data_IF_537975345345
#
_entry.id   IF_537975345345
#
_cell.length_a   1.000
_cell.length_b   1.000
_cell.length_c   1.000
_cell.angle_alpha   90.00
_cell.angle_beta   90.00
_cell.angle_gamma   90.00
#
_symmetry.space_group_name_H-M   'P 1'
#
loop_
_entity.id
_entity.type
_entity.pdbx_description
1 polymer ?
#
# COMPACT_ATOMS: atom_id res chain seq x y z
N UNK A 1 -67.92 25.71 24.58
CA UNK A 1 -68.25 25.05 23.29
C UNK A 1 -67.14 23.64 23.02
N UNK A 2 -67.49 22.52 23.76
CA UNK A 2 -66.79 21.26 23.24
C UNK A 2 -67.15 20.87 22.01
N UNK A 3 -66.09 20.74 21.01
CA UNK A 3 -66.00 19.83 19.56
C UNK A 3 -65.80 18.17 20.47
N UNK A 4 -66.62 17.37 19.82
CA UNK A 4 -66.33 15.92 20.12
C UNK A 4 -66.44 15.57 18.60
N UNK A 5 -64.62 14.75 18.52
CA UNK A 5 -64.73 14.26 16.83
C UNK A 5 -64.84 12.79 17.55
N UNK A 6 -65.71 11.91 16.86
CA UNK A 6 -66.38 10.89 16.41
C UNK A 6 -65.22 10.28 15.28
N UNK A 7 -64.51 9.40 16.51
CA UNK A 7 -63.57 8.33 15.69
C UNK A 7 -64.72 7.15 15.24
N UNK A 8 -64.38 6.96 13.73
CA UNK A 8 -64.75 5.90 13.66
C UNK A 8 -64.07 5.15 13.10
N UNK A 9 -64.76 3.46 13.66
CA UNK A 9 -63.64 2.33 13.49
C UNK A 9 -64.12 1.60 12.27
N UNK A 10 -63.20 1.67 11.59
CA UNK A 10 -62.96 1.26 10.01
C UNK A 10 -62.91 -0.16 10.38
N UNK A 11 -63.85 -0.95 9.49
CA UNK A 11 -64.04 -2.23 9.60
C UNK A 11 -62.79 -3.38 9.24
N UNK A 12 -62.85 -4.26 10.16
CA UNK A 12 -62.34 -5.10 10.29
C UNK A 12 -62.03 -6.51 8.52
N UNK A 13 -61.61 -6.20 7.52
CA UNK A 13 -60.85 -7.35 6.98
C UNK A 13 -59.62 -7.51 6.94
N UNK A 14 -60.13 -8.46 8.16
CA UNK A 14 -58.80 -9.59 8.33
C UNK A 14 -58.33 -10.12 7.03
N UNK A 15 -57.72 -9.62 5.88
CA UNK A 15 -57.41 -10.45 5.30
C UNK A 15 -55.86 -11.43 6.22
N UNK A 16 -56.11 -12.61 6.74
CA UNK A 16 -54.91 -13.60 7.55
C UNK A 16 -53.90 -13.51 5.80
N UNK A 17 -53.17 -13.06 5.49
CA UNK A 17 -51.84 -13.65 5.02
C UNK A 17 -50.85 -13.68 5.55
N UNK A 18 -51.21 -15.10 6.56
CA UNK A 18 -49.88 -15.53 6.63
C UNK A 18 -48.76 -15.46 5.65
N UNK A 19 -47.80 -14.20 5.69
CA UNK A 19 -46.42 -13.87 5.51
C UNK A 19 -45.46 -15.06 6.03
N UNK A 20 -45.48 -15.90 5.66
CA UNK A 20 -43.98 -16.94 5.87
C UNK A 20 -43.02 -16.02 6.09
N UNK A 21 -42.44 -15.70 7.26
CA UNK A 21 -41.05 -15.00 7.34
C UNK A 21 -40.15 -15.91 6.34
N UNK A 22 -39.56 -14.90 5.50
CA UNK A 22 -38.69 -15.29 5.09
C UNK A 22 -37.51 -15.80 5.63
N UNK A 23 -37.51 -17.14 5.80
CA UNK A 23 -35.75 -17.87 6.22
C UNK A 23 -34.86 -18.14 5.31
N UNK A 24 -34.92 -17.56 3.65
CA UNK A 24 -33.95 -18.06 3.17
C UNK A 24 -32.79 -16.92 3.24
N UNK A 25 -31.55 -17.74 3.13
CA UNK A 25 -30.60 -16.90 3.86
C UNK A 25 -30.27 -15.95 2.64
N UNK A 26 -29.54 -15.35 2.65
CA UNK A 26 -29.10 -13.96 1.29
C UNK A 26 -27.55 -15.05 0.74
N UNK A 27 -27.54 -14.87 -0.51
CA UNK A 27 -25.90 -15.14 -1.45
C UNK A 27 -26.11 -14.23 -2.10
N UNK A 28 -24.64 -14.13 -2.54
CA UNK A 28 -23.76 -13.25 -3.55
C UNK A 28 -24.19 -14.22 -4.78
N UNK A 29 -24.90 -13.44 -6.00
CA UNK A 29 -25.13 -14.40 -6.94
C UNK A 29 -24.26 -13.71 -8.44
N UNK A 30 -23.98 -12.68 -8.69
CA UNK A 30 -23.19 -12.41 -9.67
C UNK A 30 -22.30 -10.83 -8.76
N UNK A 31 -21.08 -10.76 -9.48
CA UNK A 31 -19.93 -9.81 -9.78
C UNK A 31 -19.88 -9.14 -10.85
N UNK A 32 -19.68 -8.16 -11.39
CA UNK A 32 -19.21 -6.85 -12.55
C UNK A 32 -18.48 -6.22 -12.26
N UNK A 33 -17.35 -6.69 -12.82
CA UNK A 33 -16.74 -7.47 -13.93
C UNK A 33 -16.71 -8.61 -12.98
N UNK A 34 -17.11 -9.71 -14.01
CA UNK A 34 -17.47 -11.29 -13.69
C UNK A 34 -15.67 -11.95 -13.36
N UNK A 35 -15.69 -12.71 -12.14
CA UNK A 35 -14.66 -12.81 -12.17
C UNK A 35 -13.72 -14.17 -13.56
N UNK A 36 -12.20 -13.61 -13.06
CA UNK A 36 -11.63 -14.21 -14.35
C UNK A 36 -11.53 -13.35 -15.31
N UNK A 37 -12.95 -12.16 -15.48
CA UNK A 37 -12.29 -11.16 -16.45
C UNK A 37 -11.14 -10.52 -16.77
N UNK A 38 -10.46 -9.96 -17.77
CA UNK A 38 -8.68 -9.69 -18.36
C UNK A 38 -9.73 -8.46 -18.66
N UNK A 39 -8.60 -7.44 -19.06
CA UNK A 39 -9.12 -6.23 -19.86
C UNK A 39 -9.92 -5.24 -19.47
N UNK A 40 -10.33 -5.65 -17.84
CA UNK A 40 -11.37 -4.07 -17.67
C UNK A 40 -10.93 -2.78 -17.62
N UNK A 41 -11.18 -1.81 -18.21
CA UNK A 41 -10.69 -0.39 -17.73
C UNK A 41 -10.82 -0.26 -16.39
N UNK A 42 -9.42 0.43 -16.19
CA UNK A 42 -9.21 1.51 -14.86
C UNK A 42 -10.15 2.04 -13.99
N UNK A 43 -11.13 2.69 -15.39
CA UNK A 43 -12.63 3.61 -14.92
C UNK A 43 -13.56 2.46 -14.89
N UNK A 44 -13.62 1.68 -14.65
CA UNK A 44 -15.06 0.43 -14.41
C UNK A 44 -15.62 0.89 -13.49
N UNK A 45 -16.76 0.67 -13.04
CA UNK A 45 -17.41 0.72 -11.48
C UNK A 45 -17.26 -0.96 -11.80
N UNK A 46 -17.75 -1.00 -10.29
CA UNK A 46 -17.95 -2.64 -10.27
C UNK A 46 -19.09 -3.03 -9.20
N UNK A 47 -19.72 -3.87 -9.52
CA UNK A 47 -21.15 -4.41 -8.51
C UNK A 47 -21.45 -5.55 -8.20
N UNK A 48 -21.95 -5.85 -7.00
CA UNK A 48 -21.80 -6.92 -6.34
C UNK A 48 -23.51 -7.67 -6.22
N UNK A 49 -24.36 -8.82 -6.90
CA UNK A 49 -25.53 -8.71 -6.84
C UNK A 49 -25.74 -9.81 -6.05
N UNK A 50 -26.70 -9.44 -4.95
CA UNK A 50 -27.67 -10.93 -3.98
C UNK A 50 -28.42 -11.52 -4.26
N UNK A 51 -28.95 -12.50 -3.79
CA UNK A 51 -30.26 -13.15 -4.41
C UNK A 51 -31.63 -12.29 -3.95
N UNK A 52 -31.36 -11.41 -3.08
CA UNK A 52 -32.62 -11.11 -2.71
C UNK A 52 -32.26 -9.73 -1.87
N UNK A 53 -33.42 -8.80 -1.41
CA UNK A 53 -32.91 -7.59 -1.16
C UNK A 53 -32.01 -7.07 0.31
N UNK A 54 -31.59 -6.54 0.29
CA UNK A 54 -30.43 -6.47 1.41
C UNK A 54 -30.76 -4.98 2.23
N UNK A 55 -30.43 -4.65 3.25
CA UNK A 55 -30.88 -3.69 4.25
C UNK A 55 -29.49 -2.42 3.75
N UNK A 56 -29.71 -1.37 3.06
CA UNK A 56 -28.82 -0.36 2.72
C UNK A 56 -27.50 -0.47 3.63
N UNK A 57 -28.21 -0.08 4.85
CA UNK A 57 -27.36 0.88 5.81
C UNK A 57 -25.79 -0.38 6.64
N UNK A 58 -26.35 -1.32 6.25
CA UNK A 58 -25.53 -2.70 6.40
C UNK A 58 -24.49 -3.09 5.09
N UNK A 59 -24.61 -2.66 3.83
CA UNK A 59 -23.86 -2.53 3.24
C UNK A 59 -22.60 -1.36 3.23
N UNK A 60 -21.53 -1.39 3.86
CA UNK A 60 -21.12 -0.48 4.27
C UNK A 60 -19.78 -0.66 3.32
N UNK A 61 -18.31 0.52 2.95
CA UNK A 61 -17.36 -0.22 2.25
C UNK A 61 -16.36 0.59 2.95
N UNK A 62 -15.28 0.35 2.80
CA UNK A 62 -13.81 0.95 3.47
C UNK A 62 -13.93 1.94 2.96
N UNK A 63 -13.51 2.76 4.09
CA UNK A 63 -13.57 4.63 3.58
C UNK A 63 -12.17 4.65 3.76
N UNK A 64 -11.35 3.89 4.40
CA UNK A 64 -9.46 4.15 4.49
C UNK A 64 -9.06 2.91 3.75
N UNK A 65 -7.78 2.62 3.91
CA UNK A 65 -7.13 1.31 3.33
C UNK A 65 -7.15 0.70 4.42
N UNK A 66 -7.76 0.66 5.92
CA UNK A 66 -8.08 -1.16 6.30
C UNK A 66 -9.27 -1.14 5.88
N UNK A 67 -9.55 -2.89 5.89
CA UNK A 67 -10.54 -3.69 5.43
C UNK A 67 -11.96 -3.65 6.24
N UNK A 68 -12.43 -2.74 6.94
CA UNK A 68 -13.65 -2.32 7.73
C UNK A 68 -14.99 -2.38 7.03
N UNK A 69 -15.43 -2.53 6.01
CA UNK A 69 -16.43 -2.02 5.33
C UNK A 69 -16.93 -3.90 5.63
N UNK A 70 -18.23 -3.82 5.51
CA UNK A 70 -18.92 -5.31 5.14
C UNK A 70 -18.61 -6.12 3.61
N UNK A 71 -18.77 -5.01 2.57
CA UNK A 71 -18.14 -5.22 1.32
C UNK A 71 -17.08 -4.38 1.06
N UNK A 72 -15.84 -4.96 0.84
CA UNK A 72 -14.96 -4.55 0.36
C UNK A 72 -13.86 -5.11 -0.88
N UNK A 73 -13.11 -4.13 -1.52
CA UNK A 73 -12.23 -4.04 -2.87
C UNK A 73 -10.73 -4.74 -2.08
N UNK A 74 -10.20 -5.36 -3.17
CA UNK A 74 -8.31 -4.84 -2.59
C UNK A 74 -7.94 -5.41 -3.88
N UNK A 75 -6.46 -5.70 -3.80
CA UNK A 75 -5.59 -6.06 -4.77
C UNK A 75 -4.68 -7.15 -4.15
N UNK A 76 -4.40 -7.27 -3.04
CA UNK A 76 -3.34 -7.50 -2.22
C UNK A 76 -4.15 -8.77 -1.21
N UNK A 77 -5.03 -9.66 -1.23
CA UNK A 77 -5.86 -10.36 -0.82
C UNK A 77 -6.26 -9.60 0.82
N UNK A 78 -6.80 -8.67 0.75
CA UNK A 78 -7.21 -7.91 1.96
C UNK A 78 -6.80 -7.60 2.65
N UNK A 79 -5.03 -7.49 2.68
CA UNK A 79 -4.54 -6.55 3.60
C UNK A 79 -4.66 -5.46 3.65
N UNK A 80 -5.16 -4.27 2.74
CA UNK A 80 -5.33 -3.24 2.44
C UNK A 80 -6.48 -3.41 1.82
N UNK A 81 -7.50 -2.19 1.76
CA UNK A 81 -8.88 -2.30 1.16
C UNK A 81 -8.51 -1.23 0.11
N UNK A 82 -9.22 -1.39 -1.03
CA UNK A 82 -9.38 0.26 -2.07
C UNK A 82 -10.19 0.91 -1.14
N UNK A 83 -10.49 1.98 -0.45
CA UNK A 83 -11.72 2.86 -0.44
C UNK A 83 -12.48 2.66 -1.36
N UNK A 84 -13.87 3.06 -0.99
CA UNK A 84 -15.02 2.96 -2.23
C UNK A 84 -16.23 3.61 -1.38
N UNK A 85 -16.84 4.08 -2.48
CA UNK A 85 -18.28 4.57 -2.30
C UNK A 85 -19.12 4.02 -2.48
N UNK A 86 -20.32 3.27 -1.90
CA UNK A 86 -21.55 1.92 -2.39
C UNK A 86 -22.58 2.92 -2.56
N UNK A 87 -23.21 2.63 -4.18
CA UNK A 87 -24.60 3.21 -4.20
C UNK A 87 -25.51 2.04 -4.62
N UNK A 88 -27.00 1.62 -4.38
CA UNK A 88 -27.54 0.68 -4.86
C UNK A 88 -29.22 0.74 -5.77
N UNK A 89 -29.12 -0.03 -6.49
CA UNK A 89 -30.48 0.55 -7.10
C UNK A 89 -32.12 0.29 -6.35
N UNK A 90 -33.16 0.26 -7.09
CA UNK A 90 -34.38 0.26 -6.72
C UNK A 90 -34.58 -1.15 -5.79
N UNK A 91 -34.25 -2.01 -6.27
CA UNK A 91 -34.48 -3.64 -6.28
C UNK A 91 -33.76 -3.95 -4.53
N UNK A 92 -32.43 -3.01 -4.56
CA UNK A 92 -31.68 -3.32 -2.73
C UNK A 92 -31.16 -4.46 -3.33
N UNK A 93 -30.82 -4.93 -4.62
CA UNK A 93 -30.10 -6.43 -4.81
C UNK A 93 -28.58 -6.19 -5.33
N UNK A 94 -28.65 -5.40 -5.95
CA UNK A 94 -27.47 -4.73 -6.89
C UNK A 94 -26.76 -3.52 -6.00
N UNK A 95 -25.34 -3.86 -5.65
CA UNK A 95 -25.12 -2.69 -4.95
C UNK A 95 -23.69 -2.03 -6.03
N UNK A 96 -23.29 -1.00 -6.47
CA UNK A 96 -22.56 -0.85 -7.34
C UNK A 96 -21.20 0.60 -6.77
N UNK A 97 -20.02 -0.54 -6.20
CA UNK A 97 -18.57 0.35 -5.65
C UNK A 97 -18.05 1.14 -6.52
N UNK A 98 -17.79 2.38 -6.34
CA UNK A 98 -17.13 3.55 -6.81
C UNK A 98 -15.56 3.37 -6.36
N UNK A 99 -14.32 3.10 -6.81
CA UNK A 99 -13.29 3.36 -5.66
C UNK A 99 -12.89 5.38 -5.35
N UNK A 100 -12.72 5.24 -4.80
CA UNK A 100 -12.28 6.48 -4.16
C UNK A 100 -13.41 7.21 -2.83
N UNK A 101 -13.56 8.25 -2.97
CA UNK A 101 -14.87 9.01 -1.88
C UNK A 101 -15.56 9.81 -2.79
N UNK A 102 -16.78 10.19 -1.74
CA UNK A 102 -17.63 11.03 -2.49
C UNK A 102 -16.88 12.63 -3.36
N UNK A 103 -16.06 13.13 -3.16
CA UNK A 103 -15.34 13.92 -3.40
C UNK A 103 -14.37 13.67 -4.30
N UNK A 104 -13.80 12.70 -4.91
CA UNK A 104 -12.51 12.23 -5.93
C UNK A 104 -12.93 10.88 -5.55
N UNK A 105 -13.23 10.48 -6.94
CA UNK A 105 -13.32 9.13 -7.36
C UNK A 105 -11.88 8.75 -8.24
N UNK A 106 -11.06 7.17 -7.60
CA UNK A 106 -10.10 6.99 -8.04
C UNK A 106 -10.58 6.06 -9.15
N UNK A 107 -9.33 5.84 -9.93
CA UNK A 107 -9.03 4.92 -10.98
C UNK A 107 -8.54 3.54 -10.41
N UNK A 108 -8.79 2.03 -10.77
CA UNK A 108 -8.73 1.02 -10.38
C UNK A 108 -6.85 0.95 -10.63
N UNK A 109 -6.49 0.30 -9.99
CA UNK A 109 -4.98 -0.02 -10.17
C UNK A 109 -4.99 -0.76 -11.42
N UNK A 110 -4.19 -0.58 -12.67
CA UNK A 110 -3.79 -0.84 -14.10
C UNK A 110 -3.22 -2.11 -14.13
N UNK A 111 -3.19 -2.93 -14.79
CA UNK A 111 -2.33 -4.72 -14.72
C UNK A 111 -2.78 -5.13 -13.45
N UNK A 112 -4.00 -5.03 -12.92
CA UNK A 112 -3.50 -5.67 -11.31
C UNK A 112 -5.14 -6.60 -11.32
N UNK A 113 -4.94 -7.62 -10.63
CA UNK A 113 -5.80 -8.46 -10.17
C UNK A 113 -6.60 -7.58 -9.13
N UNK A 114 -8.02 -7.52 -9.09
CA UNK A 114 -8.80 -6.89 -8.07
C UNK A 114 -9.91 -7.98 -7.74
N UNK A 115 -10.18 -7.76 -6.53
CA UNK A 115 -10.84 -9.20 -5.85
C UNK A 115 -12.16 -8.31 -4.68
N UNK A 116 -13.43 -8.84 -4.91
CA UNK A 116 -14.54 -8.21 -3.89
C UNK A 116 -14.69 -9.52 -2.84
N UNK A 117 -14.68 -9.25 -1.88
CA UNK A 117 -15.45 -9.75 -0.41
C UNK A 117 -16.39 -8.94 -0.02
N UNK A 118 -17.72 -10.04 0.41
CA UNK A 118 -18.92 -9.63 1.51
C UNK A 118 -18.78 -10.39 2.63
N UNK A 119 -18.88 -9.55 3.46
CA UNK A 119 -18.57 -10.33 5.19
C UNK A 119 -19.94 -10.77 5.64
N UNK A 120 -20.02 -12.00 6.34
CA UNK A 120 -21.56 -12.33 7.28
C UNK A 120 -21.86 -11.15 7.77
N UNK A 121 -21.23 -9.99 8.00
CA UNK A 121 -21.83 -8.53 8.34
C UNK A 121 -22.88 -8.46 7.54
N UNK A 122 -23.10 -8.47 5.95
CA UNK A 122 -24.16 -8.06 5.69
C UNK A 122 -25.46 -8.91 5.70
N UNK A 123 -26.28 -8.24 6.24
CA UNK A 123 -27.48 -8.72 6.69
C UNK A 123 -28.93 -8.33 5.73
N UNK A 124 -30.12 -8.93 5.41
CA UNK A 124 -31.34 -8.54 5.23
C UNK A 124 -32.51 -7.86 5.70
N UNK A 125 -33.47 -7.25 5.15
CA UNK A 125 -34.40 -7.06 6.01
C UNK A 125 -35.10 -7.40 7.52
N UNK A 126 -34.70 -9.16 7.10
CA UNK A 126 -34.92 -9.93 8.03
C UNK A 126 -34.14 -10.16 9.07
N UNK A 127 -32.88 -9.38 8.84
CA UNK A 127 -32.06 -9.56 9.92
C UNK A 127 -31.37 -11.22 9.48
N UNK A 128 -31.10 -11.53 8.37
CA UNK A 128 -30.50 -12.85 7.87
C UNK A 128 -29.33 -12.72 7.15
N UNK A 129 -28.42 -12.68 8.37
CA UNK A 129 -26.63 -12.66 7.46
C UNK A 129 -26.51 -13.99 6.12
N UNK A 130 -25.66 -13.55 5.68
CA UNK A 130 -24.78 -14.50 4.85
C UNK A 130 -24.32 -15.43 5.81
N UNK A 131 -24.40 -16.80 4.99
CA UNK A 131 -24.14 -17.98 5.69
C UNK A 131 -22.31 -17.95 5.93
N UNK A 132 -21.90 -17.39 5.44
CA UNK A 132 -20.10 -17.43 4.81
C UNK A 132 -19.48 -16.15 4.42
N UNK A 133 -18.55 -15.65 4.71
CA UNK A 133 -17.94 -14.38 4.04
C UNK A 133 -17.98 -15.21 2.32
N UNK A 134 -18.21 -14.41 1.71
CA UNK A 134 -18.04 -14.16 0.25
C UNK A 134 -16.88 -13.75 -0.78
N UNK A 135 -16.07 -14.49 -1.41
CA UNK A 135 -14.55 -14.00 -1.75
C UNK A 135 -14.66 -13.81 -3.08
N UNK A 136 -14.37 -13.01 -4.12
CA UNK A 136 -14.34 -13.09 -5.40
C UNK A 136 -13.15 -14.01 -6.35
N UNK A 137 -13.06 -14.95 -6.78
CA UNK A 137 -11.94 -14.86 -7.91
C UNK A 137 -10.68 -13.78 -8.11
N UNK A 138 -11.78 -12.49 -8.75
CA UNK A 138 -11.28 -11.73 -9.03
C UNK A 138 -11.62 -11.24 -10.20
N UNK A 139 -11.21 -9.87 -10.62
CA UNK A 139 -11.14 -9.39 -12.22
C UNK A 139 -9.35 -8.76 -12.68
N UNK A 140 -8.91 -8.49 -13.89
CA UNK A 140 -7.85 -7.92 -13.80
C UNK A 140 -7.79 -6.88 -14.87
N UNK A 141 -7.40 -5.92 -14.59
CA UNK A 141 -7.47 -4.33 -14.89
C UNK A 141 -6.78 -4.13 -16.38
N UNK A 142 -7.24 -3.64 -17.76
CA UNK A 142 -6.19 -3.42 -18.29
C UNK A 142 -5.05 -2.92 -18.15
N UNK A 143 -4.00 -3.08 -18.79
CA UNK A 143 -2.42 -2.32 -18.85
C UNK A 143 -2.54 -0.37 -19.20
N UNK A 144 -2.07 0.31 -18.65
CA UNK A 144 -2.25 1.39 -18.85
C UNK A 144 -0.85 1.69 -20.08
N UNK A 145 0.16 1.24 -20.26
CA UNK A 145 1.54 1.03 -20.72
C UNK A 145 1.58 0.74 -22.18
N UNK A 146 -0.04 0.09 -22.47
CA UNK A 146 -0.24 -0.77 -24.14
C UNK A 146 0.26 -0.05 -25.13
N UNK A 147 0.50 1.36 -24.78
CA UNK A 147 0.95 2.12 -26.26
C UNK A 147 2.61 2.53 -25.80
N UNK A 148 3.42 1.97 -24.77
CA UNK A 148 4.48 2.25 -24.19
C UNK A 148 4.25 3.57 -22.62
N UNK A 149 4.66 3.60 -21.87
CA UNK A 149 5.36 4.13 -20.90
C UNK A 149 6.51 4.66 -21.00
N UNK A 150 6.43 6.10 -20.61
CA UNK A 150 8.26 7.13 -20.87
C UNK A 150 8.17 7.44 -19.26
N UNK A 151 9.86 7.69 -19.19
CA UNK A 151 10.08 8.45 -17.99
C UNK A 151 9.75 9.97 -18.24
N UNK A 152 9.32 10.84 -17.26
CA UNK A 152 8.91 12.47 -17.42
C UNK A 152 9.49 13.23 -16.16
N UNK A 153 9.60 14.35 -16.66
CA UNK A 153 9.67 15.07 -15.11
C UNK A 153 8.49 15.30 -15.01
N UNK A 154 8.00 15.46 -13.09
CA UNK A 154 6.48 15.62 -13.06
C UNK A 154 6.63 17.46 -12.56
N UNK A 155 8.00 17.86 -12.91
CA UNK A 155 7.67 19.74 -12.43
C UNK A 155 7.54 19.76 -11.32
N UNK A 156 8.18 19.08 -10.43
CA UNK A 156 7.78 19.30 -8.92
C UNK A 156 8.16 20.63 -7.96
N UNK A 157 7.41 21.09 -7.10
CA UNK A 157 7.89 22.09 -6.34
C UNK A 157 7.65 21.66 -5.02
N UNK A 158 8.36 22.72 -4.56
CA UNK A 158 7.77 22.97 -2.90
C UNK A 158 8.22 21.65 -2.13
N UNK A 159 9.39 20.55 -2.30
CA UNK A 159 10.21 19.84 -1.70
C UNK A 159 11.57 20.83 -1.24
N UNK A 160 12.37 19.65 0.02
CA UNK A 160 13.96 20.14 0.02
C UNK A 160 14.80 19.29 -0.88
N UNK A 161 15.98 19.37 -1.45
CA UNK A 161 16.56 17.90 -1.55
C UNK A 161 17.05 17.28 -1.24
N UNK A 162 16.97 15.91 -1.01
CA UNK A 162 17.30 15.24 0.52
C UNK A 162 17.28 13.95 -0.51
N UNK A 163 17.94 12.55 0.44
CA UNK A 163 17.99 11.31 0.28
C UNK A 163 17.61 10.68 1.53
N UNK A 164 17.41 9.41 1.68
CA UNK A 164 17.40 8.80 2.77
C UNK A 164 16.09 9.18 3.75
N UNK A 165 14.70 10.03 2.80
CA UNK A 165 13.96 10.27 3.07
C UNK A 165 12.84 8.84 2.87
N UNK A 166 11.56 8.79 3.31
CA UNK A 166 10.82 7.29 3.10
C UNK A 166 9.32 7.85 1.93
N UNK A 167 9.03 6.95 1.27
CA UNK A 167 8.13 7.30 0.45
C UNK A 167 6.74 6.45 0.39
N UNK A 168 5.66 6.97 0.75
CA UNK A 168 4.28 6.33 1.01
C UNK A 168 3.06 6.71 0.22
N UNK A 169 2.36 5.62 -0.43
CA UNK A 169 0.97 6.19 -0.69
C UNK A 169 0.07 6.27 -0.01
N UNK A 170 -0.49 6.99 0.35
CA UNK A 170 -1.70 7.00 2.02
C UNK A 170 -2.80 8.08 1.39
N UNK A 171 -4.41 7.61 1.54
CA UNK A 171 -5.58 8.33 1.10
C UNK A 171 -5.44 9.36 -0.01
N UNK A 172 -4.88 8.38 -1.24
CA UNK A 172 -4.75 9.28 -2.65
C UNK A 172 -4.14 10.30 -2.64
N UNK A 173 -2.95 10.14 -1.23
CA UNK A 173 -1.92 11.45 -1.76
C UNK A 173 0.03 10.24 -1.88
N UNK A 174 0.30 10.78 -2.30
CA UNK A 174 2.19 10.54 -1.84
C UNK A 174 2.68 11.21 -0.76
N UNK A 175 3.15 10.90 0.02
CA UNK A 175 4.10 11.43 1.46
C UNK A 175 5.71 11.04 0.96
N UNK A 176 6.11 12.33 1.35
CA UNK A 176 7.69 12.29 1.45
C UNK A 176 7.99 12.52 2.91
N UNK A 177 8.90 11.80 3.45
CA UNK A 177 8.77 11.78 5.09
C UNK A 177 10.34 11.98 5.49
N UNK A 178 10.31 12.98 6.33
CA UNK A 178 12.24 13.24 6.43
C UNK A 178 13.24 13.26 5.60
N UNK A 179 14.40 12.37 5.90
CA UNK A 179 15.57 11.96 5.03
C UNK A 179 16.55 13.84 5.22
N UNK A 180 17.24 13.74 4.64
CA UNK A 180 18.11 14.53 4.53
C UNK A 180 19.23 15.24 3.40
N UNK A 181 20.57 16.37 3.78
CA UNK A 181 21.48 16.59 2.65
C UNK A 181 22.80 15.89 3.02
N UNK A 182 22.99 15.08 4.04
CA UNK A 182 24.26 14.76 4.58
C UNK A 182 24.70 16.01 5.33
N UNK A 183 24.28 16.89 5.75
CA UNK A 183 24.40 17.77 6.75
C UNK A 183 23.75 18.34 7.45
N UNK A 184 22.44 17.82 7.29
CA UNK A 184 21.32 18.36 8.05
C UNK A 184 20.19 17.04 7.67
N UNK A 185 19.61 16.56 9.04
CA UNK A 185 18.24 15.63 9.14
C UNK A 185 17.16 16.13 8.97
N UNK A 186 16.25 15.94 8.33
CA UNK A 186 14.74 16.68 8.04
C UNK A 186 13.73 16.32 9.14
N UNK A 187 12.95 17.42 9.58
CA UNK A 187 11.53 17.40 10.29
C UNK A 187 10.43 17.27 8.72
N UNK A 188 10.80 17.66 7.67
CA UNK A 188 9.84 17.55 6.63
C UNK A 188 8.82 16.75 6.57
N UNK A 189 7.72 16.67 6.33
CA UNK A 189 6.86 16.01 5.63
C UNK A 189 5.92 16.41 4.61
N UNK A 190 5.80 15.84 3.76
CA UNK A 190 5.32 16.66 2.29
C UNK A 190 4.47 15.58 2.30
N UNK A 191 3.18 15.94 1.69
CA UNK A 191 2.37 15.68 0.33
C UNK A 191 2.04 15.64 -0.53
N UNK A 192 1.50 14.64 -1.76
CA UNK A 192 1.46 16.11 -3.29
C UNK A 192 -0.16 15.01 -3.18
N UNK A 193 -1.24 15.56 -4.02
CA UNK A 193 -1.97 14.39 -4.36
C UNK A 193 -1.65 14.01 -6.22
N UNK A 194 -0.95 14.70 -7.04
CA UNK A 194 -0.48 14.87 -8.39
C UNK A 194 0.84 14.77 -9.14
N UNK A 195 1.85 14.45 -7.60
CA UNK A 195 3.09 14.28 -8.08
C UNK A 195 4.56 15.43 -8.29
N UNK A 196 2.98 16.49 -8.43
CA UNK A 196 4.05 17.51 -9.01
C UNK A 196 3.85 18.51 -7.92
N UNK A 197 2.71 19.17 -7.18
CA UNK A 197 2.44 20.14 -6.20
C UNK A 197 2.70 19.75 -4.82
N UNK A 198 3.58 19.80 -4.07
CA UNK A 198 4.08 19.17 -2.53
C UNK A 198 3.80 20.45 -1.80
N UNK A 199 3.05 19.62 -0.70
CA UNK A 199 2.99 20.79 0.75
C UNK A 199 3.29 20.44 1.92
N UNK A 200 4.33 21.32 2.71
CA UNK A 200 4.68 20.56 4.10
C UNK A 200 3.83 20.61 4.81
N UNK A 201 3.49 19.37 5.24
CA UNK A 201 2.59 19.31 6.49
C UNK A 201 2.54 19.44 7.69
N UNK A 202 3.97 20.45 7.81
CA UNK A 202 4.32 21.51 9.13
C UNK A 202 3.93 20.05 10.16
N UNK A 203 4.43 19.01 10.15
CA UNK A 203 4.92 17.67 11.36
C UNK A 203 5.25 18.24 12.65
N UNK A 204 4.50 18.00 13.49
CA UNK A 204 4.51 18.20 15.13
C UNK A 204 4.36 16.89 15.52
N UNK A 205 3.94 17.40 16.73
CA UNK A 205 3.91 16.68 18.31
C UNK A 205 4.85 15.77 18.69
N UNK A 206 5.12 14.58 18.83
CA UNK A 206 6.33 13.58 19.20
C UNK A 206 7.03 13.67 18.02
N UNK A 207 7.10 13.80 16.51
CA UNK A 207 7.90 13.45 15.49
C UNK A 207 9.68 14.54 15.46
N UNK A 208 10.45 13.35 15.64
CA UNK A 208 11.74 14.15 15.35
C UNK A 208 12.35 13.88 13.83
N UNK A 209 13.16 14.90 13.83
CA UNK A 209 14.09 14.51 12.48
C UNK A 209 14.84 13.36 12.40
N UNK A 210 15.07 12.71 10.83
CA UNK A 210 15.38 11.25 10.76
C UNK A 210 15.87 11.05 8.97
N UNK A 211 16.56 10.41 9.32
CA UNK A 211 17.14 9.96 7.70
C UNK A 211 16.98 8.20 8.00
N UNK A 212 17.21 7.57 6.30
CA UNK A 212 17.28 6.32 6.42
C UNK A 212 16.34 5.63 7.57
N UNK A 213 14.87 6.02 8.20
CA UNK A 213 13.58 5.29 8.58
C UNK A 213 12.78 4.74 7.28
N UNK A 214 12.37 3.49 8.19
CA UNK A 214 11.19 3.04 6.92
C UNK A 214 9.89 3.69 7.26
N UNK A 215 9.16 3.92 6.47
CA UNK A 215 7.87 4.25 6.51
C UNK A 215 7.02 3.12 5.75
N UNK A 216 5.61 3.05 6.29
CA UNK A 216 4.32 2.31 5.47
C UNK A 216 3.57 3.07 6.17
N UNK A 217 1.96 2.94 5.31
CA UNK A 217 0.45 2.96 5.18
C UNK A 217 0.05 1.81 6.43
N UNK A 218 -0.57 1.77 7.09
CA UNK A 218 -1.65 0.77 7.68
C UNK A 218 -2.36 1.28 8.47
N UNK A 219 -3.98 0.60 8.97
CA UNK A 219 -4.71 0.62 9.34
C UNK A 219 -5.18 2.32 9.36
N UNK A 220 -5.44 2.93 8.48
CA UNK A 220 -5.81 4.44 8.19
C UNK A 220 -4.82 5.24 8.61
N UNK A 221 -3.70 4.88 9.00
CA UNK A 221 -2.23 5.74 9.60
C UNK A 221 -1.34 5.24 8.91
N UNK A 222 -0.41 6.39 8.79
CA UNK A 222 1.14 7.03 8.53
C UNK A 222 2.17 6.37 9.56
N UNK A 223 2.49 5.19 9.67
CA UNK A 223 3.45 5.01 10.55
C UNK A 223 5.42 5.19 9.98
N UNK A 224 6.09 5.41 10.88
CA UNK A 224 7.53 5.43 10.99
C UNK A 224 8.36 4.81 12.00
N UNK A 225 9.42 3.98 11.41
CA UNK A 225 10.13 3.52 12.33
C UNK A 225 11.48 3.33 12.35
N UNK A 226 12.44 3.73 13.68
CA UNK A 226 13.81 3.97 13.79
C UNK A 226 14.76 4.76 12.99
N UNK A 227 15.50 4.65 12.32
CA UNK A 227 16.10 5.15 11.32
C UNK A 227 17.49 6.43 12.05
N UNK A 228 18.42 7.14 11.92
CA UNK A 228 19.26 8.08 12.62
C UNK A 228 18.77 9.28 12.64
N UNK A 229 18.99 10.05 13.72
CA UNK A 229 18.98 10.95 14.48
C UNK A 229 19.97 12.46 14.41
N UNK A 230 20.07 13.64 14.69
CA UNK A 230 21.36 14.35 14.05
C UNK A 230 22.06 13.88 15.19
N UNK A 231 23.17 13.28 15.42
CA UNK A 231 24.31 12.97 16.07
C UNK A 231 24.60 11.36 16.48
N UNK A 232 24.04 10.47 15.33
CA UNK A 232 24.37 9.48 14.72
C UNK A 232 23.70 8.56 16.10
N UNK A 233 22.56 9.07 16.63
CA UNK A 233 22.22 7.93 17.21
C UNK A 233 20.56 7.39 16.64
N UNK A 234 20.89 5.52 16.55
CA UNK A 234 20.01 5.44 15.53
C UNK A 234 18.87 4.99 16.62
N UNK A 235 17.71 4.88 16.28
CA UNK A 235 16.19 4.85 16.65
C UNK A 235 15.60 3.53 16.31
N UNK A 236 14.75 2.54 17.58
CA UNK A 236 13.67 1.54 17.58
C UNK A 236 12.68 2.63 18.17
N UNK A 237 12.02 3.54 18.38
CA UNK A 237 10.91 3.93 18.33
C UNK A 237 9.81 3.66 17.09
N UNK A 238 8.49 3.95 17.21
CA UNK A 238 7.84 3.57 16.32
C UNK A 238 6.54 4.69 17.10
N UNK A 239 6.32 5.82 15.16
CA UNK A 239 5.09 6.92 15.35
C UNK A 239 4.04 6.46 14.11
N UNK A 240 3.29 7.13 14.52
CA UNK A 240 1.85 6.49 13.65
C UNK A 240 1.38 8.33 13.47
N UNK A 241 0.85 9.07 12.58
CA UNK A 241 0.13 9.68 11.87
C UNK A 241 -1.17 9.39 11.17
N UNK A 242 -2.57 9.96 11.59
CA UNK A 242 -3.49 9.97 10.54
C UNK A 242 -3.95 11.04 9.45
N UNK A 243 -2.90 11.88 9.96
CA UNK A 243 -3.15 13.52 9.12
C UNK A 243 -1.59 13.70 8.28
N UNK A 244 -0.31 13.44 8.54
CA UNK A 244 1.00 13.20 8.45
C UNK A 244 1.56 14.88 9.24
N UNK A 245 0.75 15.33 9.55
CA UNK A 245 1.07 16.64 10.72
C UNK A 245 1.05 16.58 12.18
N UNK A 246 0.00 15.77 13.03
CA UNK A 246 0.09 15.25 14.48
C UNK A 246 0.90 13.76 14.27
N UNK A 247 1.75 13.77 14.77
CA UNK A 247 2.62 12.31 15.06
C UNK A 247 2.65 12.48 16.85
N UNK A 248 2.72 10.85 16.78
CA UNK A 248 2.58 10.24 18.20
C UNK A 248 3.14 9.08 18.50
N UNK A 249 3.97 8.97 19.48
CA UNK A 249 4.86 7.72 19.61
C UNK A 249 3.69 6.92 20.27
N UNK A 250 3.86 5.36 19.40
CA UNK A 250 3.10 4.64 19.74
C UNK A 250 4.12 2.93 20.69
N UNK A 251 5.35 3.22 20.23
CA UNK A 251 6.28 2.97 20.92
C UNK A 251 7.67 3.75 21.20
N UNK A 252 8.26 4.32 22.42
CA UNK A 252 9.32 4.29 22.65
C UNK A 252 10.53 3.77 22.61
N UNK A 253 10.65 2.50 22.58
CA UNK A 253 11.48 1.57 22.65
C UNK A 253 11.08 0.34 21.83
N UNK A 254 10.72 -0.31 20.67
CA UNK A 254 9.90 -1.49 20.18
C UNK A 254 11.20 -2.38 20.98
N UNK A 255 10.82 -3.88 20.07
CA UNK A 255 11.50 -5.03 21.01
C UNK A 255 13.21 -5.50 19.63
N UNK A 256 12.90 -4.44 18.68
CA UNK A 256 13.84 -4.48 17.75
C UNK A 256 15.48 -3.63 18.34
N UNK A 257 16.55 -4.16 17.70
CA UNK A 257 17.48 -3.38 18.27
C UNK A 257 17.46 -1.95 17.32
N UNK A 258 18.25 -0.82 17.80
CA UNK A 258 17.69 0.30 17.45
C UNK A 258 18.92 0.08 15.49
N UNK A 259 18.34 0.54 14.79
CA UNK A 259 18.62 0.68 13.22
C UNK A 259 18.05 1.50 12.31
N UNK A 260 19.02 1.53 11.10
CA UNK A 260 18.56 2.30 10.27
C UNK A 260 18.35 1.59 8.23
N UNK A 261 18.33 1.77 7.62
CA UNK A 261 18.45 0.86 5.95
C UNK A 261 17.56 -0.20 6.31
N UNK A 262 17.05 -0.50 7.10
CA UNK A 262 16.06 -1.46 7.37
C UNK A 262 14.65 -1.27 6.05
N UNK A 263 13.98 -2.09 5.95
CA UNK A 263 12.78 -2.55 4.98
C UNK A 263 11.28 -2.32 5.95
N UNK A 264 10.60 -1.86 5.61
CA UNK A 264 9.29 -1.92 6.71
C UNK A 264 7.87 -2.23 5.45
N UNK A 265 7.14 -3.02 5.33
CA UNK A 265 5.88 -3.24 4.80
C UNK A 265 5.01 -4.07 5.29
N UNK A 266 3.46 -3.63 4.60
CA UNK A 266 2.44 -4.49 5.14
C UNK A 266 2.35 -5.90 4.13
N UNK A 267 1.76 -6.89 5.00
CA UNK A 267 1.47 -8.45 4.71
C UNK A 267 0.85 -9.01 5.43
N UNK A 268 -0.15 -9.53 5.10
CA UNK A 268 -1.39 -10.29 5.65
C UNK A 268 -1.73 -9.69 6.82
N UNK A 269 -1.97 -8.68 6.80
CA UNK A 269 -3.22 -7.66 7.73
C UNK A 269 -1.88 -7.07 9.07
N UNK A 270 -0.67 -7.27 9.10
CA UNK A 270 0.58 -6.85 9.99
C UNK A 270 1.54 -5.70 9.22
N UNK A 271 2.13 -5.12 9.64
CA UNK A 271 3.32 -4.86 9.29
C UNK A 271 4.56 -5.04 9.78
N UNK A 272 5.53 -5.18 8.77
CA UNK A 272 6.94 -6.62 9.03
C UNK A 272 8.44 -6.05 8.81
N UNK A 273 9.25 -5.70 9.77
CA UNK A 273 10.26 -5.02 9.56
C UNK A 273 10.93 -6.15 9.43
N UNK A 274 12.43 -5.27 8.09
CA UNK A 274 13.17 -6.96 7.49
C UNK A 274 14.49 -5.96 7.59
N UNK A 275 15.25 -6.73 8.12
CA UNK A 275 17.06 -6.62 8.20
C UNK A 275 17.51 -4.99 9.07
N UNK A 276 18.42 -4.57 8.13
CA UNK A 276 18.81 -3.33 7.86
C UNK A 276 20.57 -3.44 8.80
N UNK A 277 20.34 -2.29 9.71
CA UNK A 277 22.28 -1.94 10.17
C UNK A 277 22.41 -0.85 11.75
N UNK A 278 22.88 -1.67 12.50
CA UNK A 278 22.70 -1.16 14.04
C UNK A 278 23.97 0.05 13.77
N UNK A 279 24.14 0.58 15.30
CA UNK A 279 25.11 1.25 15.67
C UNK A 279 26.54 0.77 15.77
N UNK A 280 26.44 -0.73 15.78
CA UNK A 280 27.98 -1.35 15.75
C UNK A 280 28.35 -1.65 13.94
N UNK A 281 27.78 -0.94 12.87
CA UNK A 281 27.67 -1.44 11.76
C UNK A 281 27.41 -2.88 11.55
N UNK A 282 26.57 -3.50 12.83
CA UNK A 282 26.19 -5.28 12.48
C UNK A 282 24.84 -5.28 11.66
N UNK A 283 24.94 -5.63 10.26
CA UNK A 283 24.00 -5.57 9.42
C UNK A 283 23.12 -7.22 9.90
N UNK A 284 21.92 -7.05 9.58
CA UNK A 284 20.73 -8.15 10.32
C UNK A 284 20.33 -8.82 8.94
N UNK A 285 19.53 -9.77 9.75
CA UNK A 285 18.72 -10.80 8.77
C UNK A 285 16.96 -11.26 9.01
N UNK A 286 17.33 -10.71 10.22
CA UNK A 286 16.07 -10.73 11.48
C UNK A 286 14.94 -9.69 10.85
N UNK A 287 13.81 -10.62 11.02
CA UNK A 287 12.40 -9.97 10.24
C UNK A 287 11.44 -10.23 11.63
N UNK A 288 10.83 -9.10 12.02
CA UNK A 288 9.61 -8.60 12.99
C UNK A 288 8.34 -8.28 12.02
N UNK A 289 7.29 -8.95 13.05
CA UNK A 289 5.93 -8.68 12.80
C UNK A 289 5.26 -7.57 13.93
N UNK A 290 4.00 -7.07 13.47
CA UNK A 290 3.49 -6.02 14.46
C UNK A 290 2.02 -6.49 13.60
N UNK A 291 0.46 -6.05 14.65
CA UNK A 291 -0.67 -5.66 14.03
C UNK A 291 -0.92 -4.62 14.98
N UNK A 292 -0.04 -4.00 15.51
CA UNK A 292 -0.55 -2.51 16.35
C UNK A 292 0.53 -1.84 16.82
N UNK A 293 1.85 -1.79 15.95
CA UNK A 293 3.03 -1.01 15.86
C UNK A 293 3.64 -0.87 17.56
N UNK A 294 2.85 -1.69 18.28
CA UNK A 294 3.59 -1.60 20.23
C UNK A 294 3.84 -3.34 19.89
N UNK A 295 3.40 -3.89 19.99
CA UNK A 295 3.92 -5.34 20.53
C UNK A 295 4.52 -5.94 19.33
N UNK A 296 5.81 -6.47 19.04
CA UNK A 296 6.50 -6.95 17.76
C UNK A 296 6.94 -8.30 18.36
N UNK A 297 6.33 -9.20 17.59
CA UNK A 297 7.34 -10.92 17.11
C UNK A 297 7.68 -10.97 16.60
N UNK A 298 9.43 -11.47 16.91
CA UNK A 298 10.43 -11.92 16.01
C UNK A 298 9.58 -13.37 15.03
N UNK A 299 9.49 -13.23 13.98
CA UNK A 299 9.33 -14.37 13.28
C UNK A 299 10.61 -15.34 12.86
N UNK A 300 11.74 -14.67 12.69
CA UNK A 300 13.07 -15.11 12.48
C UNK A 300 14.14 -14.03 13.16
N UNK A 301 15.24 -14.97 13.94
CA UNK A 301 16.27 -14.34 13.83
C UNK A 301 17.82 -14.11 12.92
N UNK A 302 17.35 -15.11 11.96
CA UNK A 302 18.00 -15.72 10.67
C UNK A 302 17.47 -16.06 9.63
N UNK A 303 16.94 -14.91 8.85
CA UNK A 303 16.04 -15.53 7.94
C UNK A 303 17.43 -16.30 6.55
N UNK A 304 17.03 -16.96 5.74
CA UNK A 304 18.02 -17.78 4.81
C UNK A 304 18.86 -16.89 3.92
N UNK A 305 18.71 -15.70 3.64
CA UNK A 305 19.42 -14.58 2.64
C UNK A 305 20.20 -14.10 3.44
N UNK A 306 21.36 -13.23 3.31
CA UNK A 306 22.03 -12.85 4.17
C UNK A 306 22.22 -11.83 4.61
N UNK A 307 22.54 -11.46 5.87
CA UNK A 307 22.60 -10.04 7.03
C UNK A 307 22.84 -8.68 5.74
N UNK A 308 21.90 -7.84 5.93
CA UNK A 308 22.22 -6.71 4.87
C UNK A 308 21.43 -5.36 5.18
N UNK A 309 21.86 -4.60 4.73
CA UNK A 309 21.17 -3.16 4.30
C UNK A 309 21.23 -2.49 3.48
N UNK A 310 20.21 -1.47 3.10
CA UNK A 310 19.47 -0.69 2.49
C UNK A 310 19.42 -1.44 0.88
N UNK A 311 18.93 -2.60 1.45
CA UNK A 311 17.94 -3.44 0.28
C UNK A 311 16.24 -3.01 0.25
N UNK A 312 16.00 -3.24 -0.82
CA UNK A 312 13.95 -2.79 -0.96
C UNK A 312 13.40 -4.11 -0.36
N UNK A 313 12.06 -3.92 -0.39
CA UNK A 313 11.34 -4.93 0.33
C UNK A 313 10.28 -4.63 -0.38
N UNK A 314 9.22 -5.10 -1.09
CA UNK A 314 7.78 -5.09 -1.44
C UNK A 314 7.27 -6.13 -1.18
N UNK A 315 5.41 -6.20 -1.60
CA UNK A 315 4.60 -7.54 -1.03
C UNK A 315 4.22 -7.54 -3.01
N UNK A 316 4.65 -8.36 -3.50
CA UNK A 316 4.28 -8.81 -5.07
C UNK A 316 3.34 -10.57 -5.11
N UNK A 317 2.52 -10.76 -5.80
CA UNK A 317 1.62 -12.10 -5.91
C UNK A 317 1.66 -12.86 -4.36
N UNK A 318 1.30 -12.08 -3.48
CA UNK A 318 1.19 -12.35 -2.06
C UNK A 318 2.28 -13.13 -1.71
N UNK A 319 3.59 -12.61 -1.59
CA UNK A 319 4.66 -12.91 -1.08
C UNK A 319 5.29 -11.44 -0.66
N UNK A 320 6.09 -11.71 0.20
CA UNK A 320 7.39 -10.59 0.18
C UNK A 320 8.43 -10.68 -0.20
N UNK A 321 9.02 -9.67 -0.92
CA UNK A 321 9.89 -9.78 -1.82
C UNK A 321 11.36 -8.91 -1.89
N UNK A 322 12.34 -9.67 -1.20
CA UNK A 322 13.90 -8.49 -0.48
C UNK A 322 14.72 -8.65 -2.22
N UNK A 323 15.10 -7.65 -2.49
CA UNK A 323 15.76 -7.63 -3.05
C UNK A 323 17.45 -6.44 -2.94
N UNK A 324 18.51 -7.00 -3.82
CA UNK A 324 19.80 -6.21 -3.17
C UNK A 324 20.44 -6.20 -2.13
N UNK A 325 20.52 -5.07 -1.96
CA UNK A 325 20.93 -4.51 -0.37
C UNK A 325 22.80 -4.63 -0.68
N UNK A 326 23.36 -4.39 0.72
CA UNK A 326 24.70 -4.37 0.79
C UNK A 326 24.65 -5.48 2.18
N UNK A 327 26.04 -6.37 1.97
CA UNK A 327 26.36 -7.13 2.88
C UNK A 327 27.85 -7.29 3.08
N UNK A 328 28.27 -6.43 3.04
CA UNK A 328 29.85 -6.10 2.81
C UNK A 328 30.25 -5.73 1.34
N UNK A 329 29.50 -6.34 0.38
CA UNK A 329 29.61 -6.27 -0.94
C UNK A 329 27.96 -6.13 -1.25
N UNK A 330 27.61 -4.94 -2.69
CA UNK A 330 26.27 -5.09 -3.00
C UNK A 330 25.60 -5.79 -3.90
N UNK A 331 24.37 -6.60 -3.62
CA UNK A 331 23.85 -7.94 -3.89
C UNK A 331 23.23 -7.23 -4.89
N UNK A 332 22.34 -8.57 -5.95
CA UNK A 332 21.60 -8.61 -6.65
C UNK A 332 20.92 -9.97 -6.66
N UNK A 333 20.77 -10.54 -5.30
CA UNK A 333 19.87 -11.38 -5.33
C UNK A 333 18.73 -10.85 -4.92
N UNK A 334 17.73 -11.89 -5.20
CA UNK A 334 16.29 -11.65 -5.11
C UNK A 334 15.66 -13.23 -4.21
N UNK A 335 15.06 -12.73 -3.34
CA UNK A 335 14.31 -13.54 -2.20
C UNK A 335 13.02 -13.72 -2.55
N UNK A 336 12.09 -14.40 -1.92
CA UNK A 336 10.66 -14.34 -2.16
C UNK A 336 10.38 -15.07 -0.61
N UNK A 337 9.01 -14.85 0.23
CA UNK A 337 8.58 -15.76 1.70
C UNK A 337 7.78 -16.25 0.80
N UNK A 338 7.84 -16.97 1.76
CA UNK A 338 6.23 -18.47 1.52
C UNK A 338 5.00 -16.96 2.00
N UNK A 339 3.83 -17.77 1.34
CA UNK A 339 2.50 -16.71 1.64
C UNK A 339 1.79 -16.66 2.74
N UNK A 340 2.04 -17.19 4.08
CA UNK A 340 1.36 -17.20 5.43
C UNK A 340 2.45 -15.86 6.44
N UNK A 341 3.71 -16.07 6.26
CA UNK A 341 4.20 -15.45 7.41
C UNK A 341 5.74 -15.04 7.51
N UNK A 342 6.45 -14.91 5.99
CA UNK A 342 7.93 -14.95 6.26
C UNK A 342 8.39 -15.34 6.93
N UNK A 343 8.18 -16.66 7.82
CA UNK A 343 9.15 -17.28 8.38
C UNK A 343 10.36 -18.56 6.79
N UNK A 344 9.96 -18.25 6.30
CA UNK A 344 10.61 -19.06 4.81
C UNK A 344 10.79 -18.32 4.00
N UNK A 345 11.89 -19.02 3.36
CA UNK A 345 12.36 -18.14 2.31
C UNK A 345 12.69 -18.51 0.84
N UNK A 346 12.94 -18.23 -0.28
CA UNK A 346 13.35 -18.97 -1.62
C UNK A 346 14.21 -17.77 -1.91
N UNK A 347 15.46 -18.36 -2.31
CA UNK A 347 16.09 -17.54 -3.37
C UNK A 347 15.21 -17.64 -5.29
N UNK A 348 14.67 -16.47 -5.80
CA UNK A 348 15.02 -16.67 -6.94
C UNK A 348 15.65 -16.67 -8.26
N UNK A 349 15.80 -18.01 -9.17
CA UNK A 349 16.47 -18.23 -9.82
C UNK A 349 16.59 -17.31 -11.32
N UNK A 350 17.55 -16.31 -10.67
CA UNK A 350 17.53 -15.39 -12.15
C UNK A 350 18.14 -15.86 -13.18
N UNK A 351 17.68 -15.26 -14.09
CA UNK A 351 18.06 -16.03 -15.61
C UNK A 351 18.21 -15.23 -16.74
N UNK A 352 19.09 -15.11 -17.62
CA UNK A 352 19.32 -13.70 -18.76
C UNK A 352 19.98 -12.58 -18.23
N UNK A 353 19.64 -11.57 -18.79
CA UNK A 353 20.18 -9.93 -18.05
C UNK A 353 19.22 -9.90 -16.87
N UNK A 354 20.38 -9.23 -15.94
CA UNK A 354 19.42 -9.09 -15.29
C UNK A 354 20.35 -7.50 -14.47
N UNK A 355 19.78 -6.88 -13.27
CA UNK A 355 20.37 -5.92 -12.64
C UNK A 355 21.56 -6.05 -11.79
N UNK A 356 22.53 -5.07 -12.17
CA UNK A 356 23.98 -5.11 -11.68
C UNK A 356 23.56 -4.90 -9.67
N UNK A 357 24.51 -5.94 -8.92
CA UNK A 357 24.44 -6.11 -7.41
C UNK A 357 24.44 -4.41 -6.93
N UNK A 358 23.49 -4.22 -6.38
CA UNK A 358 23.22 -2.58 -5.99
C UNK A 358 22.58 -2.43 -4.24
N UNK A 359 22.43 -0.95 -3.93
CA UNK A 359 21.96 -0.85 -2.47
C UNK A 359 21.46 0.34 -2.75
N UNK A 360 20.60 1.01 -1.68
CA UNK A 360 19.97 1.85 -1.80
C UNK A 360 19.26 2.63 -3.00
N UNK A 361 18.82 1.53 -3.78
CA UNK A 361 17.78 1.52 -4.74
C UNK A 361 16.21 1.39 -4.32
N UNK A 362 15.58 2.36 -5.16
CA UNK A 362 13.65 2.15 -5.06
C UNK A 362 13.08 0.77 -5.38
N UNK A 363 12.08 -0.03 -4.95
CA UNK A 363 11.34 -0.87 -5.35
C UNK A 363 10.13 -0.57 -5.53
N UNK A 364 9.28 -0.97 -6.38
CA UNK A 364 8.03 -0.72 -6.48
C UNK A 364 7.28 -2.17 -6.83
N UNK A 365 5.97 -2.37 -6.88
CA UNK A 365 4.60 -2.30 -7.58
C UNK A 365 4.03 -1.89 -8.63
N UNK A 366 4.51 -2.49 -10.17
CA UNK A 366 3.96 -1.21 -11.11
C UNK A 366 3.50 -1.96 -12.19
N UNK A 367 2.62 -1.71 -12.74
CA UNK A 367 2.20 -2.39 -14.47
C UNK A 367 1.73 -4.02 -14.15
N UNK A 368 1.94 -4.33 -12.70
CA UNK A 368 1.38 -6.28 -12.32
C UNK A 368 3.04 -6.73 -12.49
N UNK A 369 3.76 -5.83 -11.74
CA UNK A 369 5.34 -6.39 -12.49
C UNK A 369 6.21 -5.55 -10.85
N UNK A 370 7.32 -6.50 -10.78
CA UNK A 370 8.12 -6.17 -9.94
C UNK A 370 9.17 -5.18 -10.33
N UNK A 371 9.45 -4.16 -9.89
CA UNK A 371 10.38 -2.84 -10.48
C UNK A 371 11.71 -2.36 -9.38
N UNK A 372 12.87 -2.17 -9.70
CA UNK A 372 14.20 -2.08 -9.15
C UNK A 372 14.54 -0.55 -10.05
N UNK A 373 15.12 -0.09 -9.41
CA UNK A 373 15.16 1.37 -9.71
C UNK A 373 16.73 2.17 -9.12
N UNK A 374 17.44 2.51 -10.13
CA UNK A 374 18.72 3.76 -9.70
C UNK A 374 19.54 2.49 -8.28
N UNK A 375 20.10 3.81 -7.39
CA UNK A 375 20.93 3.06 -6.59
C UNK A 375 22.19 2.96 -7.06
N UNK A 376 23.13 2.45 -5.66
CA UNK A 376 24.47 2.54 -5.76
C UNK A 376 24.92 0.95 -6.52
N UNK A 377 25.70 0.84 -7.50
CA UNK A 377 26.02 -0.54 -8.27
C UNK A 377 27.62 -0.13 -8.03
N UNK A 378 28.23 0.46 -7.38
CA UNK A 378 30.14 0.59 -7.67
C UNK A 378 30.02 2.41 -7.60
N UNK A 379 29.11 2.80 -8.51
CA UNK A 379 28.70 4.15 -8.65
C UNK A 379 26.91 4.47 -8.57
N UNK A 380 26.71 5.41 -8.38
CA UNK A 380 25.14 5.67 -8.75
C UNK A 380 24.60 5.12 -10.03
N UNK A 381 23.16 4.70 -10.26
CA UNK A 381 22.57 4.14 -11.42
C UNK A 381 21.33 4.67 -11.41
N UNK A 382 20.74 5.13 -11.98
CA UNK A 382 19.16 5.16 -12.37
C UNK A 382 18.57 4.43 -14.00
N UNK A 383 19.33 3.33 -13.99
CA UNK A 383 18.59 1.87 -14.67
C UNK A 383 17.49 1.89 -13.78
N UNK A 384 16.47 1.12 -14.41
CA UNK A 384 14.68 1.01 -13.88
C UNK A 384 15.15 -0.61 -14.76
N UNK A 385 14.40 -1.60 -14.29
CA UNK A 385 14.11 -3.18 -14.26
C UNK A 385 13.42 -3.72 -13.94
N UNK A 386 12.23 -4.19 -14.33
CA UNK A 386 10.98 -4.82 -14.03
C UNK A 386 10.95 -6.44 -14.38
N UNK A 387 10.09 -7.07 -13.32
CA UNK A 387 9.86 -8.70 -13.54
C UNK A 387 8.37 -9.02 -13.27
N UNK A 388 7.48 -9.92 -14.21
CA UNK A 388 6.48 -10.35 -13.55
C UNK A 388 6.79 -11.64 -13.09
N UNK A 389 7.69 -12.08 -12.38
CA UNK A 389 7.90 -13.18 -12.03
C UNK A 389 9.39 -13.33 -10.48
N UNK A 390 9.99 -12.12 -10.37
CA UNK A 390 11.24 -12.02 -9.62
C UNK A 390 12.53 -13.32 -10.58
N UNK A 391 12.67 -13.68 -11.65
CA UNK A 391 13.36 -14.67 -12.12
C UNK A 391 14.15 -13.70 -13.59
N UNK A 392 13.25 -13.27 -14.02
CA UNK A 392 13.32 -12.71 -15.50
C UNK A 392 13.36 -11.32 -15.24
N UNK A 393 14.27 -10.85 -15.92
CA UNK A 393 14.43 -9.09 -15.66
C UNK A 393 14.55 -8.40 -16.81
N UNK A 394 13.74 -7.68 -17.38
CA UNK A 394 13.82 -6.50 -18.52
C UNK A 394 14.39 -5.25 -17.90
N UNK A 395 15.44 -4.88 -18.43
CA UNK A 395 16.15 -3.40 -18.71
C UNK A 395 14.95 -2.25 -19.46
N UNK A 396 14.10 -1.58 -18.58
CA UNK A 396 13.30 -0.34 -18.65
C UNK A 396 14.13 0.83 -19.52
N UNK A 397 15.17 0.86 -19.01
CA UNK A 397 15.66 2.25 -19.08
C UNK A 397 15.52 3.17 -18.20
N UNK A 398 16.29 4.30 -18.61
CA UNK A 398 16.32 5.36 -17.58
C UNK A 398 15.77 6.88 -18.26
N UNK A 399 14.62 7.75 -17.87
CA UNK A 399 15.24 9.05 -18.48
C UNK A 399 16.20 9.65 -18.78
N UNK A 400 16.30 9.65 -20.41
CA UNK A 400 17.44 10.22 -21.54
C UNK A 400 18.08 11.78 -20.73
N UNK A 401 19.26 11.78 -20.54
CA UNK A 401 20.03 13.17 -20.17
C UNK A 401 19.89 13.26 -18.52
N UNK A 402 19.00 12.37 -17.53
CA UNK A 402 18.86 12.39 -16.15
C UNK A 402 20.57 11.60 -15.73
N UNK A 403 20.92 12.31 -14.15
CA UNK A 403 21.96 11.66 -13.58
C UNK A 403 21.59 10.76 -12.63
N UNK A 404 22.53 9.88 -12.50
CA UNK A 404 22.56 8.56 -12.34
C UNK A 404 22.60 8.89 -10.32
N UNK A 405 21.90 8.03 -9.23
CA UNK A 405 21.53 8.76 -8.16
C UNK A 405 21.15 7.38 -7.22
N UNK A 406 21.45 7.33 -6.04
CA UNK A 406 21.30 6.79 -5.10
C UNK A 406 20.33 6.92 -3.65
N UNK A 407 19.35 6.31 -3.05
CA UNK A 407 18.88 6.92 -1.67
C UNK A 407 18.16 7.22 -2.60
N UNK A 408 17.59 6.96 -3.30
CA UNK A 408 15.67 7.41 -4.06
C UNK A 408 15.08 6.84 -3.67
N UNK A 409 13.84 7.30 -3.08
CA UNK A 409 12.63 6.41 -2.86
C UNK A 409 11.61 6.04 -4.44
N UNK A 410 11.05 5.18 -4.32
CA UNK A 410 9.80 4.83 -5.30
C UNK A 410 7.97 5.02 -4.57
N UNK A 411 7.22 5.40 -5.21
CA UNK A 411 5.98 5.11 -5.38
C UNK A 411 5.05 5.25 -6.17
N UNK A 412 4.14 4.37 -5.77
CA UNK A 412 3.13 4.63 -7.23
C UNK A 412 1.48 5.41 -6.80
N UNK A 413 1.00 6.04 -7.46
CA UNK A 413 0.11 6.75 -7.44
C UNK A 413 -0.66 6.92 -8.41
N UNK A 414 -2.18 7.08 -8.74
CA UNK A 414 -3.10 7.53 -10.04
C UNK A 414 -2.42 6.35 -11.12
N UNK A 415 -1.85 5.53 -11.11
CA UNK A 415 -1.58 3.98 -11.92
C UNK A 415 -0.09 4.82 -12.55
N UNK A 416 0.60 5.83 -11.77
CA UNK A 416 2.30 6.00 -12.32
C UNK A 416 2.88 5.90 -11.35
N UNK A 417 4.48 5.35 -11.80
CA UNK A 417 5.43 5.43 -11.12
C UNK A 417 6.41 6.25 -10.63
N UNK A 418 6.47 7.16 -9.60
CA UNK A 418 7.07 8.16 -8.98
C UNK A 418 8.53 7.92 -9.06
N UNK A 419 9.43 8.66 -8.91
CA UNK A 419 11.21 8.44 -8.19
C UNK A 419 11.18 9.48 -7.78
N UNK A 420 11.92 9.47 -6.31
CA UNK A 420 11.81 11.27 -5.88
C UNK A 420 12.77 11.12 -4.99
N UNK A 421 13.84 12.53 -5.56
CA UNK A 421 15.04 12.67 -4.92
C UNK A 421 16.35 11.90 -4.57
N UNK A 422 16.88 12.13 -3.66
CA UNK A 422 18.07 10.89 -3.85
C UNK A 422 19.19 11.66 -4.00
N UNK A 423 20.67 10.77 -3.79
CA UNK A 423 21.92 11.45 -4.10
C UNK A 423 22.84 10.73 -5.33
N UNK A 424 23.50 12.08 -6.16
CA UNK A 424 24.41 11.48 -7.18
C UNK A 424 25.18 11.60 -7.24
N UNK A 425 26.07 11.33 -6.48
CA UNK A 425 27.46 11.28 -5.61
C UNK A 425 28.02 12.66 -5.16
N UNK A 426 27.11 13.95 -6.10
CA UNK A 426 27.89 15.09 -5.52
C UNK A 426 26.70 15.85 -5.03
N UNK A 427 25.93 15.73 -5.33
CA UNK A 427 24.23 16.65 -5.21
C UNK A 427 22.98 15.77 -4.81
N UNK A 428 22.52 16.70 -3.91
CA UNK A 428 20.74 15.92 -3.01
C UNK A 428 19.95 16.44 -4.21
N UNK A 429 18.91 15.64 -4.65
CA UNK A 429 17.84 16.18 -5.66
C UNK A 429 16.68 16.31 -5.05
N UNK A 430 15.77 17.50 -5.27
CA UNK A 430 14.52 17.72 -4.77
C UNK A 430 13.57 17.45 -5.93
N UNK A 431 14.20 17.10 -6.92
CA UNK A 431 13.26 16.68 -8.31
C UNK A 431 12.15 15.61 -8.48
N UNK A 432 11.18 14.68 -8.74
CA UNK A 432 10.05 13.74 -9.00
C UNK A 432 9.76 13.63 -10.68
N UNK A 433 10.39 12.62 -10.79
CA UNK A 433 10.12 11.72 -12.04
C UNK A 433 9.49 10.94 -12.17
N UNK A 434 8.39 10.64 -13.15
CA UNK A 434 7.23 10.06 -13.14
C UNK A 434 7.60 9.03 -14.62
N UNK A 435 6.99 7.80 -14.72
CA UNK A 435 7.25 6.84 -15.59
C UNK A 435 5.22 6.46 -15.47
N UNK A 436 4.88 7.23 -16.74
CA UNK A 436 3.38 6.80 -17.32
C UNK A 436 3.61 6.90 -18.81
N UNK A 437 1.67 6.92 -19.52
CA UNK A 437 1.72 6.60 -20.37
C UNK A 437 2.08 8.32 -21.33
#
# INVERSE_FOLDING_TARGET
MAFAFSCATPGSDEESTTSTADTTVPTVTTISPADGTTDVAVTSTISITFSKSIEPRNVTTSTTESCSGTVQLSVDGFNNCIPAVVTYDTSRKIYTLTAGSSSAALELTSSTKHQIKATTSVIDYFSIALASDYTSAGFTTTSICTSGCTWSDAAATGMTAGSGHAVVYHLGKLWVIGGGDGSSVYTKVYSSSDGATWTDAEASGDWSARNDHAATAFDGKLWVMGGGSNGSSLLNDVLSSTDGKTWTIVSSAASWTPRHKHSLLVFNNKMYLLGGIDNSSAKMNDVWSTSDGKTWTEITDNATWSKRSGHAATVFDQKIWVMGGDNGSTLSDVWYSGTDNASSWTQATTSGSTWSARSGHGAAVFEGKLWVIGGNAGSESLDAWSSTDGSVWTNVGAKSGETSRSGIESGVMANRLYLIGGYTGSAYKDDVQKYAP
#
